data_IF_776484631223
#
_entry.id   IF_776484631223
#
_cell.length_a   1.000
_cell.length_b   1.000
_cell.length_c   1.000
_cell.angle_alpha   90.00
_cell.angle_beta   90.00
_cell.angle_gamma   90.00
#
_symmetry.space_group_name_H-M   'P 1'
#
loop_
_entity.id
_entity.type
_entity.pdbx_description
1 polymer ?
#
# COMPACT_ATOMS: atom_id res chain seq x y z
N UNK A 1 -5.13 8.19 -17.60
CA UNK A 1 -4.15 8.74 -17.06
C UNK A 1 -4.20 8.21 -15.36
N UNK A 2 -3.39 7.35 -15.16
CA UNK A 2 -3.08 6.50 -13.80
C UNK A 2 -2.78 7.64 -12.77
N UNK A 3 -3.38 8.44 -12.00
CA UNK A 3 -2.71 9.14 -10.58
C UNK A 3 -2.48 8.18 -9.85
N UNK A 4 -1.35 8.04 -9.79
CA UNK A 4 -0.88 6.97 -8.26
C UNK A 4 -0.59 8.44 -7.45
N UNK A 5 -1.30 8.40 -6.05
CA UNK A 5 -0.97 8.85 -5.27
C UNK A 5 -0.50 8.06 -3.90
N UNK A 6 0.49 8.92 -3.56
CA UNK A 6 1.87 8.40 -2.12
C UNK A 6 1.24 9.10 -1.29
N UNK A 7 1.18 8.97 0.12
CA UNK A 7 0.47 9.21 1.18
C UNK A 7 1.89 8.67 2.23
N UNK A 8 2.99 9.57 2.20
CA UNK A 8 4.12 9.41 3.01
C UNK A 8 3.67 9.52 4.20
N UNK A 9 3.87 8.64 4.99
CA UNK A 9 3.68 8.56 6.59
C UNK A 9 2.08 9.02 7.34
N UNK A 10 1.23 8.49 6.63
CA UNK A 10 -0.20 8.61 7.05
C UNK A 10 -0.45 8.48 8.72
N UNK A 11 -1.44 9.44 8.79
CA UNK A 11 -2.06 9.52 10.18
C UNK A 11 -2.24 8.19 10.85
N UNK A 12 -2.08 7.88 12.39
CA UNK A 12 -2.81 6.37 12.45
C UNK A 12 -3.98 6.74 12.85
N UNK A 13 -4.96 7.88 12.59
CA UNK A 13 -6.71 7.53 12.00
C UNK A 13 -7.07 7.37 10.79
N UNK A 14 -6.01 7.76 9.81
CA UNK A 14 -6.42 6.78 8.53
C UNK A 14 -6.19 5.92 8.28
N UNK A 15 -4.88 4.85 8.92
CA UNK A 15 -4.48 3.46 8.84
C UNK A 15 -5.87 2.98 9.91
N UNK A 16 -6.55 3.78 11.17
CA UNK A 16 -7.14 2.96 11.25
C UNK A 16 -8.79 3.17 11.26
N UNK A 17 -9.23 4.09 10.03
CA UNK A 17 -10.36 4.44 9.54
C UNK A 17 -10.69 3.02 7.90
N UNK A 18 -9.38 2.72 7.61
CA UNK A 18 -8.85 1.85 6.50
C UNK A 18 -9.03 0.84 6.55
N UNK A 19 -8.69 0.07 8.48
CA UNK A 19 -9.18 -0.52 8.91
C UNK A 19 -7.59 -1.93 8.56
N UNK A 20 -6.59 -1.02 8.25
CA UNK A 20 -5.19 -1.91 8.33
C UNK A 20 -4.66 -2.78 8.66
N UNK A 21 -4.69 -2.81 10.00
CA UNK A 21 -4.71 -4.08 11.13
C UNK A 21 -5.14 -4.90 10.46
N UNK A 22 -6.44 -5.15 9.87
CA UNK A 22 -7.25 -6.65 9.88
C UNK A 22 -6.47 -7.32 8.22
N UNK A 23 -5.97 -5.96 7.68
CA UNK A 23 -5.32 -6.31 6.07
C UNK A 23 -4.13 -7.75 6.55
N UNK A 24 -4.23 -8.47 5.41
CA UNK A 24 -3.31 -9.80 5.22
C UNK A 24 -1.98 -8.87 5.41
N UNK A 25 -1.38 -9.16 6.05
CA UNK A 25 0.43 -8.67 5.52
C UNK A 25 1.26 -10.14 4.79
N UNK A 26 1.61 -9.27 3.76
CA UNK A 26 2.40 -9.59 2.59
C UNK A 26 3.42 -9.37 2.82
N UNK A 27 4.75 -10.08 3.01
CA UNK A 27 6.18 -9.80 2.58
C UNK A 27 7.02 -10.41 1.65
N UNK A 28 7.67 -10.00 0.92
CA UNK A 28 8.31 -10.69 -0.19
C UNK A 28 9.65 -10.13 -0.24
N UNK A 29 10.82 -10.45 -0.64
CA UNK A 29 11.84 -10.26 -1.25
C UNK A 29 12.30 -9.61 -1.89
N UNK A 30 13.14 -8.34 -1.92
CA UNK A 30 13.33 -7.34 -2.79
C UNK A 30 13.66 -8.27 -4.26
N UNK A 31 12.13 -8.09 -5.08
CA UNK A 31 12.21 -8.26 -6.75
C UNK A 31 11.23 -6.48 -7.79
N UNK A 32 11.80 -7.07 -8.51
CA UNK A 32 10.93 -6.16 -9.59
C UNK A 32 10.18 -6.27 -10.49
N UNK A 33 8.59 -6.14 -10.86
CA UNK A 33 7.80 -6.87 -11.50
C UNK A 33 7.13 -5.88 -11.96
N UNK A 34 6.79 -6.12 -13.70
CA UNK A 34 5.93 -4.54 -14.06
C UNK A 34 4.35 -5.13 -13.18
N UNK A 35 4.34 -4.06 -12.67
CA UNK A 35 2.76 -4.30 -12.08
C UNK A 35 1.62 -3.36 -12.81
N UNK A 36 1.02 -4.54 -12.97
CA UNK A 36 -0.24 -3.72 -13.86
C UNK A 36 -1.49 -3.63 -12.99
N UNK A 37 -1.72 -2.44 -12.54
CA UNK A 37 -2.94 -1.86 -11.99
C UNK A 37 -4.33 -1.85 -12.98
N UNK A 38 -4.47 -2.74 -13.01
CA UNK A 38 -6.32 -3.42 -13.69
C UNK A 38 -7.72 -1.91 -13.26
N UNK A 39 -7.33 -2.21 -12.04
CA UNK A 39 -8.19 -1.35 -11.37
C UNK A 39 -7.42 -0.54 -10.06
N UNK A 40 -8.56 0.43 -9.26
CA UNK A 40 -7.86 1.23 -8.34
C UNK A 40 -7.64 0.65 -7.00
N UNK A 41 -5.87 0.11 -6.59
CA UNK A 41 -5.99 -0.82 -5.82
C UNK A 41 -5.31 0.16 -4.49
N UNK A 42 -5.45 -0.19 -2.94
CA UNK A 42 -4.93 0.81 -1.94
C UNK A 42 -4.25 -0.35 -1.56
N UNK A 43 -2.91 -0.14 -1.21
CA UNK A 43 -2.00 -0.82 -0.23
C UNK A 43 -1.31 0.39 1.05
N UNK A 44 -0.89 -0.11 1.94
CA UNK A 44 -0.07 0.39 2.66
C UNK A 44 0.98 -0.23 3.30
N UNK A 45 2.29 0.06 2.88
CA UNK A 45 3.53 -0.22 3.19
C UNK A 45 4.17 0.46 4.53
N UNK A 46 3.93 -1.01 5.41
CA UNK A 46 4.47 -0.48 6.86
C UNK A 46 6.21 -0.71 6.88
N UNK A 47 7.05 -1.44 6.84
CA UNK A 47 8.46 -1.13 6.14
C UNK A 47 8.77 -1.77 4.32
N UNK A 48 9.91 -0.97 4.18
CA UNK A 48 10.57 -1.26 3.09
C UNK A 48 11.36 -0.31 2.37
N UNK A 49 12.41 -0.36 2.03
CA UNK A 49 13.55 0.11 1.47
C UNK A 49 13.38 0.78 -0.29
#
# INVERSE_FOLDING_TARGET
>A
MSQIIIDHNPSEEKLKELGVASWSIWEKEVSKFPLDFGMTESAYLLEGE
#
